data_IF_084256474727
#
_entry.id   IF_084256474727
#
_cell.length_a   1.000
_cell.length_b   1.000
_cell.length_c   1.000
_cell.angle_alpha   90.00
_cell.angle_beta   90.00
_cell.angle_gamma   90.00
#
_symmetry.space_group_name_H-M   'P 1'
#
loop_
_entity.id
_entity.type
_entity.pdbx_description
1 polymer ?
#
# COMPACT_ATOMS: atom_id res chain seq x y z
N UNK A 1 -20.70 -58.22 53.06
CA UNK A 1 -20.01 -57.16 52.54
C UNK A 1 -21.36 -57.08 50.94
N UNK A 2 -22.62 -56.48 50.86
CA UNK A 2 -23.37 -56.41 50.09
C UNK A 2 -22.57 -55.45 48.73
N UNK A 3 -22.42 -56.12 47.47
CA UNK A 3 -21.52 -55.60 46.50
C UNK A 3 -22.77 -54.18 45.50
N UNK A 4 -22.12 -53.07 45.16
CA UNK A 4 -22.61 -52.11 44.41
C UNK A 4 -24.10 -52.58 43.83
N UNK A 5 -25.09 -51.90 44.27
CA UNK A 5 -26.36 -52.35 43.62
C UNK A 5 -26.33 -51.75 41.85
N UNK A 6 -25.21 -52.55 40.94
CA UNK A 6 -25.69 -52.04 39.25
C UNK A 6 -26.83 -51.49 38.41
N UNK A 7 -27.81 -52.27 39.34
CA UNK A 7 -29.18 -52.29 38.85
C UNK A 7 -29.94 -50.92 39.15
N UNK A 8 -29.05 -50.36 39.90
CA UNK A 8 -30.04 -48.69 40.24
C UNK A 8 -29.37 -48.00 39.55
N UNK A 9 -28.61 -47.85 38.66
CA UNK A 9 -27.30 -47.08 38.25
C UNK A 9 -27.97 -47.35 36.47
N UNK A 10 -28.72 -48.40 36.00
CA UNK A 10 -29.20 -48.05 34.72
C UNK A 10 -29.80 -47.20 33.98
N UNK A 11 -31.10 -46.38 34.81
CA UNK A 11 -31.53 -45.63 34.05
C UNK A 11 -30.84 -44.00 34.06
N UNK A 12 -30.02 -43.47 34.65
CA UNK A 12 -29.45 -42.58 34.99
C UNK A 12 -28.09 -42.83 33.49
N UNK A 13 -27.76 -43.99 33.38
CA UNK A 13 -26.51 -44.00 32.10
C UNK A 13 -27.06 -43.77 30.87
N UNK A 14 -28.12 -44.04 30.46
CA UNK A 14 -28.12 -43.61 28.97
C UNK A 14 -28.59 -41.96 28.33
N UNK A 15 -29.13 -41.49 29.71
CA UNK A 15 -28.97 -39.90 30.04
C UNK A 15 -28.09 -39.18 29.88
N UNK A 16 -27.08 -39.71 30.73
CA UNK A 16 -25.75 -39.01 30.69
C UNK A 16 -25.02 -39.37 28.96
N UNK A 17 -25.10 -40.95 28.89
CA UNK A 17 -23.88 -40.91 27.22
C UNK A 17 -24.67 -39.72 26.19
N UNK A 18 -26.23 -39.86 26.05
CA UNK A 18 -26.57 -38.90 25.22
C UNK A 18 -25.84 -37.61 25.48
N UNK A 19 -25.87 -37.30 26.99
CA UNK A 19 -25.89 -35.72 27.32
C UNK A 19 -23.99 -35.34 26.84
N UNK A 20 -23.62 -36.43 26.89
CA UNK A 20 -21.53 -36.37 26.62
C UNK A 20 -21.76 -36.85 25.36
N UNK A 21 -22.44 -37.44 24.42
CA UNK A 21 -22.26 -37.44 23.21
C UNK A 21 -23.04 -36.29 22.52
N UNK A 22 -23.82 -35.78 22.78
CA UNK A 22 -24.24 -34.30 21.83
C UNK A 22 -23.82 -33.27 22.71
N UNK A 23 -22.91 -33.01 23.81
CA UNK A 23 -21.42 -32.22 24.32
C UNK A 23 -20.54 -32.29 23.26
N UNK A 24 -19.95 -33.18 23.02
CA UNK A 24 -18.85 -33.60 22.35
C UNK A 24 -18.91 -33.36 20.61
N UNK A 25 -19.93 -33.28 20.16
CA UNK A 25 -20.25 -33.23 18.95
C UNK A 25 -20.27 -32.20 18.84
N UNK A 26 -21.26 -30.89 19.60
CA UNK A 26 -21.12 -29.44 20.16
C UNK A 26 -19.98 -28.87 20.10
N UNK A 27 -19.25 -29.42 20.91
CA UNK A 27 -17.36 -28.52 21.04
C UNK A 27 -16.63 -29.12 19.70
N UNK A 28 -17.11 -29.87 19.25
CA UNK A 28 -16.21 -30.52 17.63
C UNK A 28 -16.98 -29.30 17.03
N UNK A 29 -18.39 -28.98 16.58
CA UNK A 29 -18.44 -28.35 16.04
C UNK A 29 -18.51 -26.58 16.14
N UNK A 30 -18.02 -26.56 17.67
CA UNK A 30 -17.83 -25.28 17.89
C UNK A 30 -16.24 -25.08 17.36
N UNK A 31 -15.54 -26.07 18.00
CA UNK A 31 -14.04 -26.26 17.12
C UNK A 31 -13.90 -25.93 16.13
N UNK A 32 -14.31 -26.61 15.01
CA UNK A 32 -14.54 -26.79 13.43
C UNK A 32 -14.53 -25.02 13.22
N UNK A 33 -15.91 -24.66 13.70
CA UNK A 33 -15.88 -23.20 13.28
C UNK A 33 -15.17 -22.22 13.60
N UNK A 34 -14.78 -22.20 14.85
CA UNK A 34 -13.60 -21.59 15.31
C UNK A 34 -12.29 -21.81 13.92
N UNK A 35 -11.73 -22.30 13.71
CA UNK A 35 -10.86 -22.63 12.72
C UNK A 35 -11.42 -22.63 11.28
N UNK A 36 -11.92 -22.56 10.71
CA UNK A 36 -12.67 -22.03 9.60
C UNK A 36 -12.75 -20.85 9.94
N UNK A 37 -13.01 -20.51 10.28
CA UNK A 37 -13.41 -18.48 10.79
C UNK A 37 -12.17 -17.96 10.80
N UNK A 38 -11.27 -18.60 11.54
CA UNK A 38 -9.45 -17.76 11.50
C UNK A 38 -9.00 -18.05 10.23
N UNK A 39 -9.17 -19.43 9.59
CA UNK A 39 -8.70 -19.40 8.44
C UNK A 39 -9.16 -18.37 7.03
N UNK A 40 -10.59 -18.10 7.31
CA UNK A 40 -11.14 -17.09 6.43
C UNK A 40 -10.65 -15.85 6.58
N UNK A 41 -10.35 -15.35 8.05
CA UNK A 41 -10.14 -14.11 8.44
C UNK A 41 -8.83 -14.10 7.99
N UNK A 42 -7.93 -14.87 8.10
CA UNK A 42 -6.29 -14.95 7.37
C UNK A 42 -6.48 -15.30 6.04
N UNK A 43 -7.14 -15.59 5.71
CA UNK A 43 -7.23 -15.73 3.84
C UNK A 43 -7.84 -14.13 3.24
N UNK A 44 -8.54 -13.52 3.86
CA UNK A 44 -8.97 -12.04 3.83
C UNK A 44 -8.02 -10.89 3.76
N UNK A 45 -7.14 -11.35 5.03
CA UNK A 45 -6.21 -10.26 5.56
C UNK A 45 -5.16 -10.20 4.18
N UNK A 46 -4.38 -12.16 4.06
CA UNK A 46 -3.34 -12.01 2.89
C UNK A 46 -4.20 -11.66 1.57
N UNK A 47 -5.11 -11.63 1.08
CA UNK A 47 -5.68 -10.94 -0.34
C UNK A 47 -5.69 -9.44 -0.14
N UNK A 48 -5.95 -9.01 1.17
CA UNK A 48 -6.09 -7.47 1.18
C UNK A 48 -4.49 -6.94 1.15
N UNK A 49 -3.39 -7.58 1.71
CA UNK A 49 -1.95 -7.42 1.62
C UNK A 49 -1.62 -7.41 0.05
N UNK A 50 -1.86 -8.86 -0.74
CA UNK A 50 -1.16 -8.53 -1.59
C UNK A 50 -2.44 -7.57 -2.64
N UNK A 51 -3.27 -7.75 -2.50
CA UNK A 51 -4.27 -6.29 -3.31
C UNK A 51 -3.66 -5.31 -3.18
N UNK A 52 -3.31 -4.52 -1.69
CA UNK A 52 -2.81 -3.57 -2.07
C UNK A 52 -0.86 -3.57 -2.10
N UNK A 53 -0.23 -4.39 -2.61
CA UNK A 53 0.86 -4.80 -3.23
C UNK A 53 0.79 -4.10 -4.91
N UNK A 54 0.20 -5.18 -5.15
CA UNK A 54 -0.67 -5.08 -6.87
C UNK A 54 -1.24 -4.05 -6.83
N UNK A 55 -1.69 -2.85 -6.16
CA UNK A 55 -2.41 -1.70 -6.41
C UNK A 55 -1.01 -0.66 -6.77
N UNK A 56 -0.37 -0.76 -5.89
CA UNK A 56 0.73 0.47 -5.95
C UNK A 56 1.83 0.13 -7.25
N UNK A 57 2.46 -1.24 -7.17
CA UNK A 57 2.82 -1.57 -8.61
C UNK A 57 2.36 -0.92 -10.19
N UNK A 58 1.10 -1.21 -10.09
CA UNK A 58 -0.06 -1.21 -11.15
C UNK A 58 0.46 0.06 -10.97
N UNK A 59 -0.38 1.05 -10.52
CA UNK A 59 0.06 2.80 -10.21
C UNK A 59 1.19 3.21 -11.18
N UNK A 60 2.32 2.27 -10.19
CA UNK A 60 3.35 2.94 -10.82
C UNK A 60 3.83 2.69 -12.04
N UNK A 61 3.83 1.75 -12.24
CA UNK A 61 3.65 1.16 -13.56
C UNK A 61 2.99 1.88 -14.58
N UNK A 62 2.19 2.19 -14.41
CA UNK A 62 1.54 3.69 -15.20
C UNK A 62 2.10 4.86 -15.00
N UNK A 63 2.75 5.52 -14.24
CA UNK A 63 3.81 6.90 -13.95
C UNK A 63 4.94 6.56 -15.11
N UNK A 64 5.12 5.24 -14.74
CA UNK A 64 6.51 5.00 -15.50
C UNK A 64 6.24 4.93 -17.74
N UNK A 65 5.12 4.07 -17.93
CA UNK A 65 4.60 3.94 -18.65
C UNK A 65 4.26 5.91 -19.52
N UNK A 66 3.49 6.83 -18.38
CA UNK A 66 3.41 7.97 -19.04
C UNK A 66 5.16 8.50 -19.33
N UNK A 67 6.24 8.17 -18.45
CA UNK A 67 7.15 9.01 -18.64
C UNK A 67 7.65 8.30 -19.90
N UNK A 68 7.77 7.39 -20.30
CA UNK A 68 8.10 6.46 -21.23
C UNK A 68 7.66 7.17 -22.55
N UNK A 69 5.99 7.85 -22.78
CA UNK A 69 5.50 8.27 -23.67
C UNK A 69 6.19 10.23 -23.52
N UNK A 70 6.14 10.50 -22.77
CA UNK A 70 7.20 11.56 -22.50
C UNK A 70 8.25 11.87 -23.23
N UNK A 71 9.63 10.88 -22.69
CA UNK A 71 10.46 10.42 -23.67
C UNK A 71 10.65 10.36 -24.65
N UNK A 72 9.72 9.74 -25.51
CA UNK A 72 9.43 9.59 -26.86
C UNK A 72 9.22 10.86 -27.60
N UNK A 73 8.60 11.76 -26.91
CA UNK A 73 8.37 13.07 -27.36
C UNK A 73 9.82 13.57 -27.61
N UNK A 74 10.13 13.73 -27.13
CA UNK A 74 12.15 13.96 -26.74
C UNK A 74 12.90 13.30 -27.89
N UNK A 75 13.02 12.24 -28.17
CA UNK A 75 13.55 11.36 -28.79
C UNK A 75 13.13 11.55 -30.28
N UNK A 76 11.82 11.69 -30.31
CA UNK A 76 11.44 11.62 -32.01
C UNK A 76 11.37 13.57 -32.56
N UNK A 77 11.92 14.02 -31.61
CA UNK A 77 11.15 15.42 -32.06
C UNK A 77 12.87 16.03 -31.63
N UNK A 78 12.85 17.14 -33.08
CA UNK A 78 14.38 17.71 -33.07
C UNK A 78 14.01 18.61 -31.93
N UNK A 79 13.27 19.78 -31.79
CA UNK A 79 12.86 20.58 -30.79
C UNK A 79 11.71 20.40 -30.25
N UNK A 80 11.54 20.17 -28.67
CA UNK A 80 10.03 20.63 -27.98
C UNK A 80 10.20 21.98 -27.61
N UNK A 81 9.08 22.47 -27.73
CA UNK A 81 8.22 23.80 -27.30
C UNK A 81 7.44 23.18 -25.39
N UNK A 82 7.87 24.39 -25.14
CA UNK A 82 7.74 24.46 -23.33
C UNK A 82 5.74 24.32 -23.69
N UNK A 83 5.21 25.16 -24.82
CA UNK A 83 3.66 25.48 -24.98
C UNK A 83 3.27 23.28 -25.88
N UNK A 84 4.04 22.89 -26.66
CA UNK A 84 3.75 21.25 -26.97
C UNK A 84 4.24 20.66 -25.93
N UNK A 85 5.31 20.50 -24.87
CA UNK A 85 5.50 19.82 -23.89
C UNK A 85 4.15 19.82 -23.07
N UNK A 86 3.52 20.92 -22.57
CA UNK A 86 2.51 20.96 -21.88
C UNK A 86 1.27 20.47 -22.53
N UNK A 87 1.17 21.00 -23.50
CA UNK A 87 -0.05 20.11 -24.41
C UNK A 87 -0.04 18.66 -24.75
N UNK A 88 1.11 18.15 -24.97
CA UNK A 88 1.32 16.78 -24.74
C UNK A 88 1.09 16.13 -23.21
N UNK A 89 1.40 16.68 -22.08
CA UNK A 89 1.35 16.23 -20.86
C UNK A 89 -0.25 16.51 -20.51
N UNK A 90 -0.81 17.54 -20.72
CA UNK A 90 -2.40 17.69 -20.70
C UNK A 90 -3.10 16.00 -21.21
N UNK A 91 -2.76 16.20 -22.57
CA UNK A 91 -3.31 14.95 -23.36
C UNK A 91 -3.21 13.90 -22.81
N UNK A 92 -1.86 13.76 -22.27
CA UNK A 92 -1.25 12.26 -21.59
C UNK A 92 -2.31 12.50 -20.05
N UNK A 93 -2.55 13.22 -19.36
CA UNK A 93 -3.20 13.18 -17.84
C UNK A 93 -4.97 13.17 -17.80
N UNK A 94 -5.12 13.69 -19.38
CA UNK A 94 -6.58 13.99 -19.16
C UNK A 94 -7.47 12.90 -19.57
N UNK A 95 -7.37 11.89 -19.42
CA UNK A 95 -7.96 10.66 -19.40
C UNK A 95 -7.52 9.45 -18.89
N UNK A 96 -7.01 9.79 -17.86
CA UNK A 96 -6.51 8.68 -16.80
C UNK A 96 -6.57 9.37 -15.23
N UNK A 97 -6.75 7.96 -14.31
CA UNK A 97 -6.59 8.57 -13.11
C UNK A 97 -5.15 8.37 -12.60
N UNK A 98 -4.27 9.63 -12.55
CA UNK A 98 -3.22 9.87 -12.41
C UNK A 98 -2.91 10.38 -10.73
N UNK A 99 -3.90 10.23 -10.15
CA UNK A 99 -4.09 10.58 -8.92
C UNK A 99 -3.03 10.20 -8.04
N UNK A 100 -2.37 11.53 -7.32
CA UNK A 100 -0.84 11.83 -6.33
C UNK A 100 0.45 12.03 -7.50
N UNK A 101 -0.07 12.28 -8.99
CA UNK A 101 1.42 12.68 -9.67
C UNK A 101 1.26 13.72 -9.83
N UNK A 102 1.66 14.93 -9.29
CA UNK A 102 1.88 16.35 -9.06
C UNK A 102 2.10 17.07 -10.34
N UNK A 103 3.64 16.42 -10.82
CA UNK A 103 3.98 17.09 -11.84
C UNK A 103 5.09 16.04 -13.10
N UNK A 104 4.84 16.34 -14.16
CA UNK A 104 5.82 15.65 -15.54
C UNK A 104 6.84 17.08 -15.84
N UNK A 105 7.93 16.70 -15.69
CA UNK A 105 9.03 17.83 -15.86
C UNK A 105 9.89 17.00 -16.74
N UNK A 106 10.78 17.75 -17.57
CA UNK A 106 11.76 17.84 -18.24
C UNK A 106 13.21 18.56 -17.69
N UNK A 107 14.38 18.28 -17.97
CA UNK A 107 15.88 18.56 -17.28
C UNK A 107 17.10 18.37 -18.51
N UNK A 108 17.36 19.07 -19.27
CA UNK A 108 18.41 18.70 -19.88
C UNK A 108 19.82 19.01 -19.07
N UNK A 109 20.76 17.75 -19.64
CA UNK A 109 22.20 17.59 -19.27
C UNK A 109 22.66 18.74 -19.94
N UNK A 110 23.34 19.60 -19.34
CA UNK A 110 24.18 20.83 -19.74
C UNK A 110 25.53 20.91 -19.48
N UNK A 111 26.74 21.39 -20.31
CA UNK A 111 27.61 21.46 -19.21
C UNK A 111 27.68 22.56 -19.02
N UNK A 112 28.58 23.33 -17.55
CA UNK A 112 28.24 24.06 -17.03
C UNK A 112 28.31 25.79 -17.87
N UNK A 113 29.73 25.34 -18.85
CA UNK A 113 29.89 27.05 -19.31
C UNK A 113 28.93 26.87 -20.58
N UNK A 114 27.59 25.98 -21.00
CA UNK A 114 26.35 26.36 -21.53
C UNK A 114 25.45 27.54 -20.77
N UNK A 115 25.60 27.56 -19.48
CA UNK A 115 24.48 28.04 -18.73
C UNK A 115 23.84 29.24 -19.07
N UNK A 116 24.91 30.33 -19.53
CA UNK A 116 24.37 31.82 -19.33
C UNK A 116 23.90 31.57 -20.87
N UNK A 117 24.21 31.15 -21.88
CA UNK A 117 23.28 30.85 -23.23
C UNK A 117 22.14 30.00 -22.78
N UNK A 118 21.89 28.84 -22.06
CA UNK A 118 20.67 28.66 -22.16
C UNK A 118 19.61 29.41 -21.23
N UNK A 119 20.15 30.09 -19.86
CA UNK A 119 19.16 31.06 -19.43
C UNK A 119 18.85 32.25 -20.51
N UNK A 120 19.43 32.88 -21.08
CA UNK A 120 19.06 33.24 -22.41
C UNK A 120 18.17 33.21 -23.40
N UNK A 121 18.25 31.83 -23.67
CA UNK A 121 17.23 31.11 -24.68
C UNK A 121 15.77 31.07 -23.95
N UNK A 122 15.70 30.43 -22.49
CA UNK A 122 14.45 29.92 -21.89
C UNK A 122 13.75 31.44 -21.99
N UNK A 123 14.44 32.66 -21.50
CA UNK A 123 13.97 34.06 -21.40
C UNK A 123 13.57 34.49 -22.56
N UNK A 124 14.09 34.28 -23.33
CA UNK A 124 13.51 34.51 -24.78
C UNK A 124 12.48 33.61 -25.24
N UNK A 125 12.09 32.29 -24.49
CA UNK A 125 11.10 31.49 -24.50
C UNK A 125 9.81 31.74 -23.51
N UNK A 126 9.80 32.54 -23.23
CA UNK A 126 8.84 33.44 -22.37
C UNK A 126 9.20 33.38 -20.91
N UNK A 127 9.93 32.77 -20.44
CA UNK A 127 10.55 32.84 -18.86
C UNK A 127 11.09 33.91 -18.73
N UNK A 128 10.80 35.02 -18.11
CA UNK A 128 11.50 36.19 -17.99
C UNK A 128 12.26 35.99 -16.81
N UNK A 129 12.25 35.32 -16.02
CA UNK A 129 12.76 35.08 -14.57
C UNK A 129 13.51 33.68 -14.40
N UNK A 130 13.75 33.40 -15.39
CA UNK A 130 14.59 31.83 -15.69
C UNK A 130 15.90 32.26 -14.99
N UNK A 131 16.38 31.18 -13.87
CA UNK A 131 18.20 31.70 -13.77
C UNK A 131 17.77 30.08 -13.26
N UNK A 132 19.19 29.54 -13.45
CA UNK A 132 19.61 28.01 -12.67
C UNK A 132 19.89 28.33 -11.56
N UNK A 133 19.88 27.33 -10.49
CA UNK A 133 20.02 27.20 -8.74
C UNK A 133 20.26 26.51 -8.55
N UNK A 134 21.66 26.02 -7.23
CA UNK A 134 22.10 27.20 -6.96
C UNK A 134 22.94 27.71 -7.95
N UNK A 135 23.21 29.52 -7.67
CA UNK A 135 24.03 30.18 -8.65
C UNK A 135 26.07 29.18 -8.66
N UNK A 136 26.31 29.45 -9.21
CA UNK A 136 27.81 29.29 -9.12
C UNK A 136 28.33 28.17 -10.56
N UNK A 137 29.90 28.10 -10.16
CA UNK A 137 30.11 27.50 -11.55
C UNK A 137 30.14 25.79 -11.43
N UNK A 138 29.99 24.75 -12.00
CA UNK A 138 30.22 23.44 -12.18
C UNK A 138 30.15 23.24 -13.39
N UNK A 139 30.56 21.63 -13.83
CA UNK A 139 31.22 21.31 -14.89
C UNK A 139 29.63 20.61 -15.01
N UNK A 140 29.09 20.60 -14.38
CA UNK A 140 27.31 19.56 -15.22
C UNK A 140 26.44 19.81 -14.41
N UNK A 141 25.38 20.69 -15.16
CA UNK A 141 24.15 20.82 -14.73
C UNK A 141 22.95 20.39 -15.62
N UNK A 142 21.76 20.08 -14.35
CA UNK A 142 20.39 19.36 -14.67
C UNK A 142 19.44 20.34 -14.48
N UNK A 143 19.51 21.30 -14.92
CA UNK A 143 18.16 22.41 -14.70
C UNK A 143 16.98 22.05 -15.14
N UNK A 144 15.84 21.60 -14.32
CA UNK A 144 14.36 22.10 -14.71
C UNK A 144 14.22 23.05 -15.19
N UNK A 145 13.79 22.48 -16.74
CA UNK A 145 13.41 23.69 -17.80
C UNK A 145 11.77 23.53 -18.27
N UNK A 146 11.13 22.63 -18.29
CA UNK A 146 10.09 22.14 -18.41
C UNK A 146 9.45 21.72 -17.09
N UNK A 147 7.87 22.46 -17.08
CA UNK A 147 7.52 21.45 -15.96
C UNK A 147 5.51 21.50 -16.43
N UNK A 148 4.66 20.18 -16.18
CA UNK A 148 3.30 20.47 -16.22
C UNK A 148 2.70 19.59 -15.41
N UNK A 149 1.48 19.81 -15.03
CA UNK A 149 0.50 21.24 -15.07
C UNK A 149 1.44 21.85 -14.43
N UNK A 150 1.49 23.60 -14.99
CA UNK A 150 2.08 24.67 -14.39
C UNK A 150 1.27 25.18 -13.75
N UNK A 151 1.52 24.83 -12.47
CA UNK A 151 0.76 25.56 -10.97
C UNK A 151 2.12 26.56 -10.33
N UNK A 152 1.79 27.20 -9.59
CA UNK A 152 2.31 28.14 -9.30
C UNK A 152 3.52 27.87 -8.30
N UNK A 153 3.32 26.53 -7.25
CA UNK A 153 4.25 26.26 -6.89
C UNK A 153 5.18 25.55 -7.30
N UNK A 154 5.14 25.19 -8.80
CA UNK A 154 6.05 24.50 -9.80
C UNK A 154 6.86 25.66 -10.75
N UNK A 155 6.25 26.74 -11.07
CA UNK A 155 7.14 28.09 -11.05
C UNK A 155 8.60 28.16 -10.35
N UNK A 156 8.34 27.86 -9.01
CA UNK A 156 9.68 28.28 -8.38
C UNK A 156 10.55 26.72 -8.58
N UNK A 157 10.35 25.64 -9.09
CA UNK A 157 11.19 24.64 -9.25
C UNK A 157 11.76 24.56 -11.29
N UNK A 158 11.46 25.44 -11.67
CA UNK A 158 11.78 25.83 -12.75
C UNK A 158 13.73 26.27 -12.67
N UNK A 159 14.35 25.83 -13.27
CA UNK A 159 15.98 25.93 -13.18
C UNK A 159 16.26 25.37 -11.77
N UNK A 160 15.77 24.94 -10.95
CA UNK A 160 16.43 24.27 -10.06
C UNK A 160 17.51 23.08 -10.82
N UNK A 161 18.93 23.41 -9.90
CA UNK A 161 19.71 22.28 -10.48
C UNK A 161 19.62 21.04 -9.59
N UNK A 162 18.65 20.10 -10.78
CA UNK A 162 19.09 18.32 -9.75
C UNK A 162 20.26 17.78 -9.63
N UNK A 163 21.32 17.98 -10.49
CA UNK A 163 22.88 17.72 -10.23
C UNK A 163 23.96 18.19 -8.48
N UNK A 164 23.20 19.21 -8.41
CA UNK A 164 23.84 19.96 -7.15
C UNK A 164 23.06 18.88 -5.55
N UNK A 165 22.02 18.55 -5.80
CA UNK A 165 21.45 17.76 -4.73
C UNK A 165 22.75 15.89 -5.23
N UNK A 166 22.84 15.59 -4.17
CA UNK A 166 23.70 14.10 -4.17
C UNK A 166 22.27 12.72 -4.32
N UNK A 167 21.22 13.00 -3.58
CA UNK A 167 20.21 12.40 -3.74
C UNK A 167 19.44 12.21 -5.27
N UNK A 168 19.03 13.20 -5.53
CA UNK A 168 18.69 13.34 -6.80
C UNK A 168 19.46 13.19 -8.29
N UNK A 169 20.85 13.29 -7.92
CA UNK A 169 22.04 12.70 -8.82
C UNK A 169 22.49 11.49 -9.09
N UNK A 170 21.87 11.03 -7.52
CA UNK A 170 22.28 9.42 -8.04
C UNK A 170 21.33 8.35 -8.68
N UNK A 171 19.84 9.21 -8.47
CA UNK A 171 18.94 9.00 -9.23
C UNK A 171 18.87 8.78 -10.86
N UNK A 172 19.46 10.33 -11.06
CA UNK A 172 20.03 9.90 -12.50
C UNK A 172 20.67 9.53 -12.65
N UNK A 173 22.00 9.48 -12.32
CA UNK A 173 22.89 8.63 -12.62
C UNK A 173 22.61 6.96 -12.53
N UNK A 174 21.94 6.22 -12.12
CA UNK A 174 21.45 5.31 -11.62
C UNK A 174 20.26 5.36 -13.02
N UNK A 175 19.50 5.88 -13.17
CA UNK A 175 18.19 5.87 -14.38
C UNK A 175 19.37 5.75 -15.56
N UNK A 176 20.28 6.77 -15.96
CA UNK A 176 21.09 6.95 -17.04
C UNK A 176 22.25 5.69 -16.77
N UNK A 177 22.49 4.85 -16.43
CA UNK A 177 23.24 3.91 -16.40
C UNK A 177 22.43 2.43 -17.15
N UNK A 178 21.23 2.07 -16.34
CA UNK A 178 20.46 1.23 -16.14
C UNK A 178 19.10 1.21 -17.87
N UNK A 179 19.19 2.75 -18.12
CA UNK A 179 18.36 2.78 -19.23
C UNK A 179 16.97 2.97 -18.61
N UNK A 180 16.51 2.52 -17.48
CA UNK A 180 15.37 2.46 -17.08
C UNK A 180 15.13 3.43 -16.37
N UNK A 181 13.71 3.75 -15.82
CA UNK A 181 13.54 4.32 -14.54
C UNK A 181 13.76 4.03 -13.26
N UNK A 182 14.15 4.73 -12.78
CA UNK A 182 14.66 5.15 -11.03
C UNK A 182 13.93 5.86 -10.61
N UNK A 183 13.82 5.66 -8.99
CA UNK A 183 13.47 6.28 -7.85
C UNK A 183 14.21 7.15 -6.62
N UNK A 184 13.56 8.23 -6.18
CA UNK A 184 14.63 8.57 -5.51
C UNK A 184 14.41 7.76 -3.82
N UNK A 185 14.65 8.19 -2.70
CA UNK A 185 14.74 7.85 -1.81
C UNK A 185 13.33 9.15 -1.26
N UNK A 186 13.02 8.74 -0.30
CA UNK A 186 11.88 10.36 0.14
C UNK A 186 12.30 11.59 0.01
N UNK A 187 11.93 12.65 -0.74
CA UNK A 187 12.63 13.56 -0.23
C UNK A 187 11.87 15.05 0.28
N UNK A 188 12.30 15.83 0.56
CA UNK A 188 12.04 17.47 1.38
C UNK A 188 12.17 18.00 0.42
N UNK A 189 11.01 18.64 -0.14
CA UNK A 189 11.17 19.18 -1.43
C UNK A 189 11.22 18.49 -2.45
N UNK A 190 10.73 17.51 -3.02
CA UNK A 190 11.22 16.88 -3.93
C UNK A 190 11.12 17.78 -5.33
N UNK A 191 10.00 18.84 -5.56
CA UNK A 191 11.02 19.92 -6.66
C UNK A 191 10.33 21.42 -6.43
N UNK A 192 9.77 21.09 -5.25
CA UNK A 192 9.27 22.33 -4.63
C UNK A 192 10.03 23.03 -3.53
N UNK A 193 10.70 24.14 -3.77
CA UNK A 193 11.13 24.92 -2.69
C UNK A 193 10.00 26.07 -2.18
N UNK A 194 9.88 25.71 -0.55
CA UNK A 194 9.50 26.53 0.17
C UNK A 194 7.99 26.30 0.38
N UNK A 195 7.61 24.94 -0.09
CA UNK A 195 5.96 24.56 0.88
C UNK A 195 5.98 23.78 2.31
N UNK A 196 5.38 23.72 2.74
CA UNK A 196 5.16 23.02 3.76
C UNK A 196 5.85 21.63 3.58
N UNK A 197 6.21 20.92 4.73
CA UNK A 197 7.42 19.79 4.36
C UNK A 197 6.68 18.71 3.82
N UNK A 198 5.88 19.00 2.71
CA UNK A 198 5.71 17.88 1.54
C UNK A 198 7.13 16.82 1.26
N UNK A 199 7.34 15.60 2.11
CA UNK A 199 7.72 14.77 1.18
C UNK A 199 6.97 14.21 0.20
N UNK A 200 7.63 13.34 -0.79
CA UNK A 200 7.67 13.42 -2.21
C UNK A 200 8.35 12.29 -2.58
N UNK A 201 8.37 11.70 -3.86
CA UNK A 201 9.01 11.05 -4.56
C UNK A 201 9.46 11.13 -5.96
N UNK A 202 10.68 11.15 -6.60
CA UNK A 202 10.82 11.56 -8.50
C UNK A 202 11.49 10.15 -8.78
N UNK A 203 10.14 10.08 -9.77
CA UNK A 203 10.60 8.92 -10.99
C UNK A 203 11.31 9.31 -11.74
N UNK A 204 12.67 9.20 -12.56
CA UNK A 204 13.37 9.48 -13.19
C UNK A 204 13.84 8.98 -14.24
N UNK A 205 13.84 9.06 -15.85
CA UNK A 205 14.13 7.97 -16.59
C UNK A 205 15.05 9.24 -18.07
N UNK A 206 15.59 8.22 -17.91
CA UNK A 206 17.33 9.00 -18.78
C UNK A 206 15.92 9.36 -20.46
N UNK A 207 16.27 10.60 -21.16
CA UNK A 207 16.27 11.01 -22.78
C UNK A 207 17.91 11.08 -23.37
N UNK A 208 18.00 10.12 -24.35
CA UNK A 208 18.79 10.15 -25.23
C UNK A 208 18.79 10.72 -26.51
N UNK A 209 19.94 11.50 -27.59
CA UNK A 209 19.97 12.41 -28.45
C UNK A 209 19.29 11.44 -29.68
N UNK A 210 18.40 11.59 -30.41
CA UNK A 210 17.60 11.30 -31.31
C UNK A 210 18.36 11.19 -32.46
N UNK A 211 17.93 9.64 -32.46
CA UNK A 211 18.28 8.34 -33.29
C UNK A 211 19.88 7.63 -33.25
N UNK A 212 20.86 8.29 -31.71
CA UNK A 212 21.88 7.81 -31.52
C UNK A 212 21.54 6.48 -30.26
N UNK A 213 22.90 5.56 -30.86
CA UNK A 213 22.15 4.09 -30.14
C UNK A 213 22.58 4.75 -28.38
N UNK A 214 22.10 4.11 -27.65
CA UNK A 214 21.73 3.82 -26.12
C UNK A 214 21.43 2.41 -25.60
N UNK A 215 22.17 1.30 -26.21
CA UNK A 215 21.81 -0.18 -26.04
C UNK A 215 23.25 -0.67 -24.52
N UNK A 216 24.59 0.02 -24.99
CA UNK A 216 25.25 0.45 -24.22
C UNK A 216 25.70 1.18 -22.92
N UNK A 217 26.21 0.94 -21.86
CA UNK A 217 26.29 1.84 -20.44
C UNK A 217 27.15 3.11 -21.26
N UNK A 218 28.30 2.65 -21.87
CA UNK A 218 29.04 3.39 -22.54
C UNK A 218 28.44 4.39 -23.60
N UNK A 219 27.30 4.40 -24.32
CA UNK A 219 26.56 4.54 -25.20
C UNK A 219 25.78 6.02 -24.87
N UNK A 220 24.87 5.24 -23.95
CA UNK A 220 24.22 5.52 -22.61
C UNK A 220 24.72 7.22 -22.18
N UNK A 221 25.72 6.82 -21.41
CA UNK A 221 26.73 8.24 -20.95
C UNK A 221 26.90 9.10 -22.75
N UNK A 222 27.94 8.48 -23.49
CA UNK A 222 27.81 10.03 -24.20
C UNK A 222 26.03 10.20 -24.90
N UNK A 223 25.49 9.74 -24.93
CA UNK A 223 24.28 9.99 -25.77
C UNK A 223 23.07 10.60 -24.57
N UNK A 224 23.11 10.62 -23.84
CA UNK A 224 22.17 11.29 -22.44
C UNK A 224 21.97 12.37 -22.71
N UNK A 225 20.56 13.07 -22.97
CA UNK A 225 20.33 14.60 -23.44
C UNK A 225 19.81 14.98 -22.72
N UNK A 226 19.58 14.39 -21.33
CA UNK A 226 18.56 14.49 -20.25
C UNK A 226 17.89 13.54 -19.60
N UNK A 227 16.49 14.26 -19.14
CA UNK A 227 15.59 13.04 -18.38
C UNK A 227 14.24 13.68 -18.34
N UNK A 228 13.26 13.04 -18.34
CA UNK A 228 11.84 13.25 -17.78
C UNK A 228 11.82 12.96 -16.31
N UNK A 229 10.81 13.32 -15.72
CA UNK A 229 11.25 13.29 -14.26
C UNK A 229 9.34 13.40 -13.98
N UNK A 230 8.72 12.39 -13.30
CA UNK A 230 7.38 12.36 -12.70
C UNK A 230 7.37 12.67 -10.77
N UNK A 231 7.06 13.90 -10.13
CA UNK A 231 6.80 13.93 -9.20
C UNK A 231 5.82 13.81 -8.70
N UNK A 232 5.63 12.66 -7.31
CA UNK A 232 4.36 12.33 -6.84
C UNK A 232 4.59 12.09 -5.20
N UNK A 233 3.27 12.96 -4.58
CA UNK A 233 3.46 12.54 -3.13
C UNK A 233 2.99 10.70 -2.65
N UNK A 234 3.53 10.08 -1.90
CA UNK A 234 2.72 9.22 -1.56
C UNK A 234 1.65 9.31 -0.26
N UNK A 235 1.40 9.88 0.45
CA UNK A 235 -0.29 9.86 0.85
C UNK A 235 -1.15 10.18 -0.39
N UNK A 236 -0.60 11.31 -2.06
CA UNK A 236 -1.84 11.00 -2.59
C UNK A 236 -1.76 10.21 -3.23
N UNK A 237 -0.55 8.93 -3.66
CA UNK A 237 -0.97 7.91 -3.93
C UNK A 237 -2.04 6.73 -3.65
N UNK A 238 -1.97 6.60 -2.18
CA UNK A 238 -2.36 5.78 -1.35
C UNK A 238 -3.84 6.40 -0.99
N UNK A 239 -3.74 7.95 -0.67
CA UNK A 239 -5.53 8.44 -0.94
C UNK A 239 -6.17 7.79 -1.89
N UNK A 240 -5.37 8.15 -3.19
CA UNK A 240 -6.19 7.30 -4.55
C UNK A 240 -6.40 6.12 -4.70
N UNK A 241 -5.86 5.02 -3.77
CA UNK A 241 -5.61 3.93 -3.62
C UNK A 241 -6.75 2.95 -3.01
N UNK A 242 -6.82 4.04 -2.29
CA UNK A 242 -8.22 3.41 -1.20
C UNK A 242 -9.38 4.17 -0.91
N UNK A 243 -9.71 5.67 -0.96
CA UNK A 243 -10.52 6.62 -1.07
C UNK A 243 -10.49 6.68 0.66
N UNK A 244 -12.08 7.18 0.91
CA UNK A 244 -11.73 7.30 2.56
C UNK A 244 -12.11 5.75 3.10
N UNK A 245 -12.16 4.67 2.16
CA UNK A 245 -12.84 3.23 3.13
C UNK A 245 -11.47 2.58 3.00
N UNK A 246 -10.23 2.49 3.93
CA UNK A 246 -9.32 1.59 3.81
C UNK A 246 -10.27 0.30 4.19
N UNK A 247 -10.03 -0.99 4.35
CA UNK A 247 -10.67 -2.21 4.14
C UNK A 247 -10.22 -2.55 6.04
N UNK A 248 -10.36 -1.38 6.65
CA UNK A 248 -9.58 -1.74 8.25
C UNK A 248 -8.63 -2.53 8.77
N UNK A 249 -7.84 -2.14 7.17
CA UNK A 249 -6.36 -2.54 7.76
C UNK A 249 -5.47 -0.95 7.99
N UNK A 250 -4.68 -1.54 8.83
CA UNK A 250 -3.26 -0.51 9.49
C UNK A 250 -2.20 -0.69 8.03
N UNK A 251 -2.08 0.39 7.19
CA UNK A 251 -1.36 -0.13 5.89
C UNK A 251 0.40 1.30 6.76
N UNK A 252 1.12 0.71 5.95
CA UNK A 252 2.13 1.72 6.33
C UNK A 252 3.33 1.04 5.31
N UNK A 253 4.15 2.25 4.91
CA UNK A 253 5.27 1.89 3.28
C UNK A 253 6.19 2.58 4.17
N UNK A 254 7.54 1.51 3.92
CA UNK A 254 8.60 2.34 4.30
C UNK A 254 9.70 1.90 2.84
N UNK A 255 11.05 3.09 3.15
CA UNK A 255 11.57 3.15 2.11
C UNK A 255 12.98 2.25 2.19
N UNK A 256 13.04 1.10 1.34
CA UNK A 256 14.07 0.04 1.76
C UNK A 256 13.63 -1.09 2.65
N UNK A 257 14.61 -2.01 3.00
CA UNK A 257 14.21 -3.27 3.25
C UNK A 257 13.84 -3.12 4.88
N UNK A 258 12.79 -3.52 5.33
CA UNK A 258 12.39 -3.70 6.86
C UNK A 258 11.56 -2.12 7.08
N UNK A 259 11.56 -1.84 8.38
CA UNK A 259 10.02 -1.34 9.19
C UNK A 259 11.24 -0.44 10.08
N UNK A 260 11.81 0.70 9.51
CA UNK A 260 12.18 2.02 9.90
C UNK A 260 11.54 2.87 9.89
N UNK A 261 10.88 3.88 11.14
CA UNK A 261 10.43 4.84 11.33
C UNK A 261 10.92 5.81 10.51
N UNK A 262 12.44 6.29 10.66
CA UNK A 262 12.90 7.19 9.81
C UNK A 262 12.90 7.47 8.34
N UNK A 263 12.58 5.73 7.48
CA UNK A 263 11.94 5.58 6.28
C UNK A 263 10.49 5.26 6.21
N UNK A 264 9.95 6.36 7.07
CA UNK A 264 8.50 5.98 6.66
C UNK A 264 8.04 6.95 5.09
N UNK A 265 7.37 5.90 4.88
CA UNK A 265 6.93 7.07 3.41
C UNK A 265 5.32 7.14 3.85
N UNK A 266 4.39 6.65 4.64
CA UNK A 266 3.12 6.29 4.78
C UNK A 266 2.59 6.04 5.88
N UNK A 267 1.80 5.99 6.75
CA UNK A 267 1.50 7.40 6.59
C UNK A 267 2.84 8.53 7.04
N UNK A 268 2.37 10.09 6.31
CA UNK A 268 3.75 10.47 6.74
C UNK A 268 4.21 11.02 8.11
N UNK A 269 5.66 11.07 8.71
CA UNK A 269 5.52 11.54 9.88
C UNK A 269 5.73 12.92 10.11
N UNK A 270 4.67 13.67 10.66
CA UNK A 270 4.50 14.70 10.96
C UNK A 270 3.70 15.36 11.89
N UNK A 271 3.78 15.90 13.32
CA UNK A 271 3.14 16.59 14.46
C UNK A 271 1.85 16.83 14.15
N UNK A 272 1.58 16.75 12.60
CA UNK A 272 0.54 17.78 12.48
C UNK A 272 -0.85 17.01 11.69
N UNK A 273 -0.82 15.84 11.73
CA UNK A 273 -1.69 14.88 10.66
C UNK A 273 -2.57 14.17 11.94
N UNK A 274 -3.07 14.93 13.24
CA UNK A 274 -4.12 14.49 14.09
C UNK A 274 -5.77 14.96 13.14
N UNK A 275 -5.77 14.37 11.88
CA UNK A 275 -7.47 14.23 11.77
C UNK A 275 -7.39 13.15 12.13
N UNK A 276 -9.46 13.18 12.02
CA UNK A 276 -10.52 12.32 13.18
C UNK A 276 -9.59 11.02 12.86
N UNK A 277 -9.25 10.81 11.63
CA UNK A 277 -8.97 8.52 11.55
C UNK A 277 -7.40 8.36 11.91
N UNK A 278 -6.50 9.60 12.00
CA UNK A 278 -5.44 9.76 13.12
C UNK A 278 -5.51 9.64 14.77
N UNK A 279 -6.28 10.16 15.34
CA UNK A 279 -6.75 9.99 16.67
C UNK A 279 -7.81 8.51 16.78
N UNK A 280 -8.19 7.98 15.54
CA UNK A 280 -8.75 6.87 16.04
C UNK A 280 -7.67 5.71 16.37
N UNK A 281 -7.01 5.96 15.08
CA UNK A 281 -5.61 4.64 15.54
C UNK A 281 -4.88 5.16 16.18
N UNK A 282 -4.21 5.61 16.88
CA UNK A 282 -3.75 6.08 17.82
C UNK A 282 -4.62 6.20 19.39
N UNK A 283 -5.89 5.87 19.56
CA UNK A 283 -7.14 5.29 20.59
C UNK A 283 -6.41 3.43 20.86
N UNK A 284 -6.59 3.08 19.63
CA UNK A 284 -7.07 1.84 19.48
C UNK A 284 -5.40 0.95 19.92
N UNK A 285 -4.35 1.53 19.73
CA UNK A 285 -3.37 1.22 20.02
C UNK A 285 -3.16 0.00 21.53
N UNK A 286 -4.02 -0.09 21.59
CA UNK A 286 -4.17 -1.11 22.85
C UNK A 286 -4.20 -2.35 23.31
N UNK A 287 -4.96 -2.74 21.82
CA UNK A 287 -4.38 -4.57 21.83
C UNK A 287 -3.50 -4.59 20.67
N UNK A 288 -3.11 -5.44 20.57
CA UNK A 288 -1.79 -6.52 19.46
C UNK A 288 -2.74 -6.87 18.16
N UNK A 289 -2.32 -6.02 17.32
CA UNK A 289 -3.00 -6.82 15.99
C UNK A 289 -3.08 -8.23 15.92
N UNK A 290 -4.23 -8.81 15.79
CA UNK A 290 -4.41 -9.80 15.25
C UNK A 290 -3.76 -11.10 14.19
N UNK A 291 -3.62 -9.89 12.94
CA UNK A 291 -2.60 -10.13 12.24
C UNK A 291 -1.85 -9.20 11.75
N UNK A 292 -0.19 -9.62 11.30
CA UNK A 292 0.29 -8.95 10.98
C UNK A 292 1.87 -9.39 9.69
N UNK A 293 2.12 -8.75 8.78
CA UNK A 293 2.55 -9.26 7.88
C UNK A 293 3.22 -7.98 7.05
N UNK A 294 4.46 -8.26 6.20
CA UNK A 294 5.14 -7.65 5.44
C UNK A 294 5.43 -8.13 4.35
N UNK A 295 5.43 -6.94 2.97
CA UNK A 295 5.62 -7.33 1.57
C UNK A 295 6.57 -6.30 1.30
N UNK A 296 7.19 -7.01 0.58
CA UNK A 296 8.35 -6.01 -0.41
C UNK A 296 8.05 -6.02 -1.80
N UNK A 297 7.68 -4.73 -2.31
CA UNK A 297 7.26 -4.09 -3.63
C UNK A 297 8.64 -3.64 -4.21
N UNK A 298 9.36 -4.09 -5.24
CA UNK A 298 10.31 -3.75 -6.17
C UNK A 298 9.72 -2.64 -7.01
N UNK A 299 10.26 -1.60 -6.71
CA UNK A 299 9.72 -0.12 -7.72
C UNK A 299 11.08 0.68 -7.95
N UNK A 300 11.21 0.81 -9.43
CA UNK A 300 12.32 1.40 -9.94
C UNK A 300 13.58 1.43 -9.96
N UNK A 301 14.36 -0.15 -9.67
CA UNK A 301 15.33 -0.35 -8.73
C UNK A 301 15.82 -0.13 -7.52
N UNK A 302 14.31 0.21 -6.45
CA UNK A 302 14.49 -0.27 -5.39
C UNK A 302 13.23 -1.01 -4.69
N UNK A 303 13.68 -1.47 -3.60
CA UNK A 303 12.59 -1.55 -2.70
C UNK A 303 12.19 -1.25 -1.49
N UNK A 304 10.60 -1.24 -1.27
CA UNK A 304 9.16 -0.49 -0.38
C UNK A 304 9.02 -1.62 0.53
N UNK A 305 9.05 -1.60 2.09
CA UNK A 305 8.83 -2.79 2.82
C UNK A 305 7.16 -1.98 3.18
N UNK A 306 6.24 -2.86 2.56
CA UNK A 306 4.76 -2.81 2.84
C UNK A 306 4.65 -3.67 4.38
N UNK A 307 4.47 -2.94 5.15
CA UNK A 307 3.25 -3.88 6.65
C UNK A 307 2.16 -3.56 6.70
N UNK A 308 1.39 -4.22 6.86
CA UNK A 308 -0.05 -4.16 6.99
C UNK A 308 -0.50 -5.01 8.20
N UNK A 309 -1.31 -4.06 8.89
CA UNK A 309 -1.99 -5.25 10.32
C UNK A 309 -3.32 -4.97 10.13
N UNK A 310 -4.23 -6.06 10.94
CA UNK A 310 -5.34 -5.84 10.96
C UNK A 310 -5.60 -5.15 12.37
N UNK A 311 -6.88 -3.97 11.84
CA UNK A 311 -7.28 -3.08 12.98
C UNK A 311 -9.08 -3.78 13.40
N UNK A 312 -9.03 -2.75 14.44
CA UNK A 312 -10.76 -3.08 14.64
C UNK A 312 -12.20 -3.51 13.49
N UNK A 313 -11.57 -2.41 13.17
CA UNK A 313 -12.74 -2.69 12.07
C UNK A 313 -12.59 -4.03 10.85
N UNK A 314 -11.41 -4.36 10.35
CA UNK A 314 -11.33 -5.38 10.28
C UNK A 314 -11.89 -6.15 11.00
N UNK A 315 -11.22 -6.49 12.50
CA UNK A 315 -11.80 -7.69 13.27
C UNK A 315 -13.59 -7.90 13.15
N UNK A 316 -14.21 -6.42 13.29
CA UNK A 316 -15.57 -6.52 13.18
C UNK A 316 -16.27 -6.76 11.76
N UNK A 317 -15.37 -6.67 10.85
CA UNK A 317 -16.40 -7.19 9.39
C UNK A 317 -15.79 -8.27 9.02
N UNK A 318 -14.73 -9.38 9.19
CA UNK A 318 -14.62 -10.70 8.97
C UNK A 318 -14.46 -11.30 10.41
N UNK A 319 -15.16 -11.36 11.45
CA UNK A 319 -15.09 -11.59 12.71
C UNK A 319 -16.47 -12.52 12.58
N UNK A 320 -16.31 -13.80 12.87
CA UNK A 320 -17.85 -14.28 12.89
C UNK A 320 -18.30 -14.30 14.28
N UNK A 321 -19.39 -14.12 14.90
CA UNK A 321 -19.68 -14.52 16.27
C UNK A 321 -20.48 -15.55 16.13
N UNK A 322 -20.78 -16.05 14.86
CA UNK A 322 -21.27 -17.44 15.12
C UNK A 322 -20.89 -18.39 16.01
N UNK A 323 -19.58 -18.46 16.98
CA UNK A 323 -19.02 -19.66 17.97
C UNK A 323 -19.75 -19.35 18.80
N UNK A 324 -20.22 -18.39 19.31
CA UNK A 324 -20.85 -18.12 21.07
C UNK A 324 -22.27 -18.82 20.91
N UNK A 325 -22.77 -18.55 19.39
CA UNK A 325 -24.25 -18.95 19.25
C UNK A 325 -24.21 -19.95 19.07
N UNK A 326 -23.42 -20.85 18.35
CA UNK A 326 -23.34 -22.12 18.16
C UNK A 326 -23.14 -22.92 19.32
N UNK A 327 -22.12 -22.40 20.27
CA UNK A 327 -21.95 -22.97 21.40
C UNK A 327 -23.01 -22.94 22.40
N UNK A 328 -23.76 -21.78 22.87
CA UNK A 328 -25.03 -22.15 23.18
C UNK A 328 -26.17 -22.33 22.78
N UNK A 329 -26.66 -22.45 21.72
CA UNK A 329 -27.35 -23.40 21.21
C UNK A 329 -27.04 -24.72 21.41
N UNK A 330 -25.49 -25.09 21.39
CA UNK A 330 -25.87 -26.50 21.11
C UNK A 330 -25.74 -27.24 22.84
N UNK A 331 -25.45 -26.49 23.61
CA UNK A 331 -25.37 -26.71 25.17
C UNK A 331 -26.88 -26.85 25.86
N UNK A 332 -27.92 -25.62 25.22
CA UNK A 332 -29.46 -25.59 25.49
C UNK A 332 -29.84 -27.26 24.87
N UNK A 333 -29.30 -27.37 23.63
CA UNK A 333 -29.85 -28.54 22.44
C UNK A 333 -29.24 -30.14 23.12
N UNK A 334 -28.28 -29.76 23.95
CA UNK A 334 -27.67 -31.03 24.52
C UNK A 334 -28.61 -31.54 26.11
N UNK A 335 -28.78 -30.09 26.49
CA UNK A 335 -29.49 -30.58 28.28
C UNK A 335 -30.68 -31.23 27.30
N UNK A 336 -31.48 -30.21 26.67
CA UNK A 336 -33.05 -30.91 26.19
C UNK A 336 -32.89 -32.06 26.41
N UNK A 337 -31.96 -33.15 25.04
CA UNK A 337 -32.11 -34.29 24.54
C UNK A 337 -31.52 -34.91 25.88
N UNK A 338 -30.84 -34.81 26.57
CA UNK A 338 -30.27 -35.70 28.09
C UNK A 338 -31.53 -35.62 28.90
N UNK A 339 -32.54 -34.31 29.11
CA UNK A 339 -33.63 -34.25 30.06
C UNK A 339 -35.13 -35.33 29.08
N UNK A 340 -34.79 -34.95 28.21
CA UNK A 340 -35.68 -36.07 27.43
C UNK A 340 -35.47 -37.05 27.38
N UNK A 341 -34.34 -38.10 27.10
CA UNK A 341 -33.80 -39.00 27.34
C UNK A 341 -34.29 -40.00 28.83
N UNK A 342 -33.94 -38.79 29.91
CA UNK A 342 -34.34 -39.27 31.31
C UNK A 342 -35.87 -39.52 32.05
N UNK A 343 -36.69 -38.46 30.71
CA UNK A 343 -37.97 -38.67 31.01
C UNK A 343 -39.14 -39.34 30.26
N UNK A 344 -38.27 -39.77 29.27
CA UNK A 344 -38.64 -41.41 28.78
C UNK A 344 -38.00 -42.91 29.68
N UNK A 345 -36.78 -42.83 29.67
CA UNK A 345 -36.32 -43.73 31.03
C UNK A 345 -37.71 -43.93 32.09
N UNK A 346 -37.24 -42.61 32.92
CA UNK A 346 -38.20 -42.68 33.87
C UNK A 346 -39.26 -43.34 34.24
N UNK A 347 -40.03 -42.44 32.40
CA UNK A 347 -41.51 -43.01 32.32
C UNK A 347 -41.84 -44.54 32.01
N UNK A 348 -40.86 -45.12 31.34
CA UNK A 348 -40.60 -46.26 31.23
C UNK A 348 -40.48 -47.53 32.34
N UNK A 349 -39.93 -47.25 33.31
CA UNK A 349 -39.70 -47.91 34.55
C UNK A 349 -41.28 -47.84 35.31
N UNK A 350 -41.71 -46.77 35.19
CA UNK A 350 -42.99 -46.80 35.64
C UNK A 350 -43.83 -47.10 35.28
N UNK A 351 -44.08 -46.88 34.25
CA UNK A 351 -45.38 -47.64 32.80
C UNK A 351 -45.21 -49.96 33.31
N UNK A 352 -43.61 -50.01 33.67
CA UNK A 352 -43.54 -51.59 33.84
C UNK A 352 -43.56 -51.93 35.48
N UNK A 353 -43.65 -51.22 35.98
CA UNK A 353 -44.31 -51.41 37.29
C UNK A 353 -45.33 -51.19 38.08
N UNK A 354 -46.22 -50.86 37.20
CA UNK A 354 -47.68 -50.64 37.51
C UNK A 354 -48.04 -51.83 36.59
N UNK A 355 -47.68 -52.21 35.58
CA UNK A 355 -47.77 -53.49 34.94
C UNK A 355 -48.00 -54.90 35.70
N UNK A 356 -46.81 -54.80 36.73
CA UNK A 356 -46.71 -55.58 37.30
C UNK A 356 -47.47 -55.92 38.76
N UNK A 357 -47.65 -55.25 38.86
CA UNK A 357 -48.71 -54.70 40.02
C UNK A 357 -50.49 -55.29 40.07
N UNK A 358 -50.56 -55.32 38.56
CA UNK A 358 -51.98 -56.11 38.54
C UNK A 358 -51.59 -57.37 37.80
N UNK A 359 -50.94 -58.17 37.93
CA UNK A 359 -50.44 -59.57 37.61
C UNK A 359 -50.45 -59.97 39.38
#
# INVERSE_FOLDING_TARGET
MPGPDLKRAQPLLWPLLVGLLSLAITAWLWQHERQTAQRDMRSNFDFGLRQTATRIEERLAGYEQMLRGARGLFEASDTVSRDGFAQYVDALTGGGDFAGLRTIAFAPLLPGNSVPAFEAAQRGAGSAGFTVKPLGARDVVVPVSYAAPAVDALVGALGSDLWSDPVRREALLQARQSGRVAITPNLRHALLPGGRQDSGVLLVLPVFAKGQPHDTVAARRVHGSGWVLASFRVEDLMASLYGENAPGLDIRLYDGVGVDEAHRLYPAAGPNQAGPAASAASADAASAPRFDALEYIAIAGRTWTLSVRSGPAFDQRYGSDSAPIIASAGVGLSGALALLTWLLVTGRDRANQIGRAHV
#
